data_IF_525822858632
#
_entry.id   IF_525822858632
#
_cell.length_a   1.000
_cell.length_b   1.000
_cell.length_c   1.000
_cell.angle_alpha   90.00
_cell.angle_beta   90.00
_cell.angle_gamma   90.00
#
_symmetry.space_group_name_H-M   'P 1'
#
loop_
_entity.id
_entity.type
_entity.pdbx_description
1 polymer ?
#
# COMPACT_ATOMS: atom_id res chain seq x y z
N UNK A 1 23.34 -11.06 -20.65
CA UNK A 1 21.87 -11.59 -20.39
C UNK A 1 20.91 -10.84 -20.22
N UNK A 2 19.77 -10.22 -21.04
CA UNK A 2 19.28 -9.26 -21.00
C UNK A 2 18.36 -9.93 -20.01
N UNK A 3 17.40 -8.91 -18.99
CA UNK A 3 16.41 -8.85 -17.81
C UNK A 3 15.56 -8.53 -18.82
N UNK A 4 14.85 -9.69 -18.69
CA UNK A 4 13.47 -9.79 -18.64
C UNK A 4 12.38 -8.96 -18.07
N UNK A 5 11.98 -7.47 -19.01
CA UNK A 5 11.47 -6.45 -17.75
C UNK A 5 10.24 -7.43 -18.15
N UNK A 6 9.86 -7.80 -16.91
CA UNK A 6 8.62 -8.34 -16.66
C UNK A 6 7.32 -6.90 -16.37
N UNK A 7 6.81 -6.78 -17.56
CA UNK A 7 5.37 -5.25 -17.46
C UNK A 7 5.04 -5.76 -16.61
N UNK A 8 4.43 -4.88 -15.72
CA UNK A 8 3.51 -4.63 -14.58
C UNK A 8 2.05 -5.37 -14.92
N UNK A 9 1.42 -5.86 -14.46
CA UNK A 9 0.24 -7.12 -14.60
C UNK A 9 -0.73 -6.18 -15.16
N UNK A 10 -1.08 -5.04 -14.81
CA UNK A 10 -2.29 -4.27 -15.89
C UNK A 10 -1.27 -4.04 -17.40
N UNK A 11 -0.19 -3.68 -17.35
CA UNK A 11 0.36 -3.59 -18.70
C UNK A 11 0.74 -4.82 -19.53
N UNK A 12 0.63 -5.81 -18.89
CA UNK A 12 0.40 -7.41 -19.63
C UNK A 12 -0.32 -7.44 -19.87
N UNK A 13 -1.95 -7.47 -19.44
CA UNK A 13 -3.06 -7.32 -19.72
C UNK A 13 -3.47 -6.61 -20.73
N UNK A 14 -3.11 -5.27 -20.65
CA UNK A 14 -3.37 -4.35 -21.75
C UNK A 14 -3.03 -4.70 -23.46
N UNK A 15 -1.69 -5.26 -23.09
CA UNK A 15 -0.81 -5.83 -24.42
C UNK A 15 -1.57 -6.90 -25.24
N UNK A 16 -2.28 -7.76 -24.53
CA UNK A 16 -3.27 -8.64 -24.62
C UNK A 16 -4.39 -8.56 -25.66
N UNK A 17 -4.99 -7.22 -25.62
CA UNK A 17 -5.82 -6.01 -26.66
C UNK A 17 -5.56 -5.91 -27.77
N UNK A 18 -5.69 -6.91 -29.10
CA UNK A 18 -5.44 -6.76 -30.14
C UNK A 18 -5.84 -5.03 -30.66
N UNK A 19 -5.09 -4.66 -31.84
CA UNK A 19 -4.90 -3.85 -32.17
C UNK A 19 -6.56 -3.54 -33.04
N UNK A 20 -7.64 -2.11 -32.45
CA UNK A 20 -8.68 -1.97 -33.22
C UNK A 20 -9.80 -2.45 -32.13
N UNK A 21 -9.41 -3.12 -31.11
CA UNK A 21 -10.46 -3.49 -30.03
C UNK A 21 -10.54 -2.79 -29.26
N UNK A 22 -12.21 -2.88 -29.02
CA UNK A 22 -12.25 -1.93 -27.42
C UNK A 22 -11.82 -2.64 -26.34
N UNK A 23 -11.58 -2.28 -25.51
CA UNK A 23 -10.39 -3.19 -23.93
C UNK A 23 -11.21 -3.49 -23.41
N UNK A 24 -12.73 -2.24 -23.24
CA UNK A 24 -13.83 -2.91 -22.17
C UNK A 24 -14.38 -4.21 -22.48
N UNK A 25 -14.51 -4.55 -24.25
CA UNK A 25 -15.51 -5.71 -24.48
C UNK A 25 -14.46 -6.67 -24.72
N UNK A 26 -13.34 -6.40 -25.33
CA UNK A 26 -12.37 -7.96 -24.85
C UNK A 26 -12.68 -8.25 -23.46
N UNK A 27 -11.74 -7.65 -22.58
CA UNK A 27 -12.33 -7.89 -21.39
C UNK A 27 -12.69 -9.06 -20.93
N UNK A 28 -14.36 -8.71 -21.17
CA UNK A 28 -15.36 -9.05 -20.81
C UNK A 28 -15.80 -10.61 -21.26
N UNK A 29 -15.07 -10.82 -22.15
CA UNK A 29 -15.03 -12.39 -22.94
C UNK A 29 -13.66 -12.90 -23.12
N UNK A 30 -12.61 -11.99 -22.86
CA UNK A 30 -11.26 -12.94 -23.05
C UNK A 30 -11.28 -13.75 -21.77
N UNK A 31 -10.89 -15.58 -21.99
CA UNK A 31 -10.72 -15.97 -21.05
C UNK A 31 -9.05 -16.29 -20.32
N UNK A 32 -8.67 -15.68 -19.44
CA UNK A 32 -7.10 -16.10 -19.08
C UNK A 32 -6.61 -17.60 -19.53
N UNK A 33 -5.42 -18.04 -20.24
CA UNK A 33 -5.07 -19.42 -20.83
C UNK A 33 -3.98 -19.42 -19.77
N UNK A 34 -3.72 -20.61 -19.36
CA UNK A 34 -2.06 -21.32 -18.58
C UNK A 34 -0.90 -20.49 -18.63
N UNK A 35 -0.59 -20.06 -20.81
CA UNK A 35 -0.05 -19.32 -20.49
C UNK A 35 0.13 -17.75 -19.76
N UNK A 36 -0.93 -17.18 -19.93
CA UNK A 36 -1.34 -15.76 -19.22
C UNK A 36 -1.24 -15.90 -17.66
N UNK A 37 -1.35 -17.14 -17.70
CA UNK A 37 -1.55 -17.60 -15.98
C UNK A 37 0.22 -17.49 -15.37
N UNK A 38 1.09 -18.15 -16.01
CA UNK A 38 2.30 -18.22 -15.80
C UNK A 38 3.08 -16.62 -15.44
N UNK A 39 2.74 -15.89 -16.49
CA UNK A 39 3.13 -14.70 -16.68
C UNK A 39 2.80 -13.44 -16.03
N UNK A 40 1.57 -13.55 -15.46
CA UNK A 40 0.66 -13.24 -14.59
C UNK A 40 0.99 -13.43 -12.66
N UNK A 41 1.37 -14.63 -13.01
CA UNK A 41 2.13 -14.40 -11.61
C UNK A 41 3.55 -14.09 -11.51
N UNK A 42 4.49 -14.26 -11.94
CA UNK A 42 5.50 -13.47 -12.18
C UNK A 42 5.32 -11.73 -11.92
N UNK A 43 4.64 -11.10 -12.90
CA UNK A 43 4.11 -9.82 -12.96
C UNK A 43 3.78 -9.83 -11.48
N UNK A 44 2.58 -10.00 -11.09
CA UNK A 44 1.62 -9.76 -9.71
C UNK A 44 2.63 -10.02 -8.25
N UNK A 45 3.65 -10.53 -8.45
CA UNK A 45 4.76 -11.13 -7.75
C UNK A 45 5.39 -9.75 -7.34
N UNK A 46 6.82 -9.20 -8.39
CA UNK A 46 6.81 -8.18 -8.79
C UNK A 46 5.98 -6.69 -8.59
N UNK A 47 5.32 -6.58 -8.53
CA UNK A 47 4.06 -5.64 -8.57
C UNK A 47 4.02 -5.56 -6.77
N UNK A 48 3.78 -6.83 -6.00
CA UNK A 48 4.05 -6.63 -4.79
C UNK A 48 4.96 -6.31 -4.20
N UNK A 49 5.85 -6.55 -4.54
CA UNK A 49 7.23 -6.41 -4.04
C UNK A 49 7.47 -4.72 -4.13
N UNK A 50 6.76 -4.11 -5.50
CA UNK A 50 7.16 -2.94 -6.04
C UNK A 50 5.90 -1.88 -5.10
N UNK A 51 4.37 -2.31 -4.76
CA UNK A 51 3.75 -1.60 -3.92
C UNK A 51 4.32 -1.71 -2.32
N UNK A 52 5.12 -3.07 -1.70
CA UNK A 52 5.65 -3.26 -0.58
C UNK A 52 6.81 -1.79 -0.44
N UNK A 53 7.56 -1.55 -1.22
CA UNK A 53 8.19 -0.84 -1.09
C UNK A 53 8.16 0.98 -1.36
N UNK A 54 6.56 1.06 -2.04
CA UNK A 54 6.32 2.60 -2.07
C UNK A 54 5.70 2.69 -0.54
N UNK A 55 4.83 1.50 -0.07
CA UNK A 55 4.16 1.89 1.41
C UNK A 55 5.44 1.70 2.88
N UNK A 56 6.62 1.30 2.23
CA UNK A 56 7.36 1.83 3.21
C UNK A 56 7.93 2.93 3.07
N UNK A 57 8.40 3.48 1.92
CA UNK A 57 8.40 4.93 1.33
C UNK A 57 7.74 5.75 1.78
N UNK A 58 6.44 5.31 1.40
CA UNK A 58 5.47 6.66 2.19
C UNK A 58 5.44 6.23 3.55
N UNK A 59 5.86 5.52 4.12
CA UNK A 59 6.00 5.66 5.98
C UNK A 59 6.75 5.89 6.58
N UNK A 60 8.19 5.92 5.84
CA UNK A 60 9.64 7.08 6.31
C UNK A 60 9.34 8.68 5.89
N UNK A 61 8.68 9.06 4.88
CA UNK A 61 8.52 10.13 4.45
C UNK A 61 7.01 10.79 5.23
N UNK A 62 6.40 9.92 5.72
CA UNK A 62 5.61 10.35 7.19
C UNK A 62 5.92 10.86 8.09
N UNK A 63 6.80 9.86 8.43
CA UNK A 63 7.77 10.36 9.63
C UNK A 63 8.54 11.92 9.41
N UNK A 64 8.82 11.99 8.26
CA UNK A 64 10.05 13.01 7.97
C UNK A 64 8.95 14.28 8.21
N UNK A 65 7.98 13.84 7.31
CA UNK A 65 6.95 15.31 7.10
C UNK A 65 6.09 15.46 9.06
N UNK A 66 6.07 14.47 9.38
CA UNK A 66 5.92 14.65 11.32
C UNK A 66 6.91 15.85 11.66
N UNK A 67 8.14 15.22 11.57
CA UNK A 67 9.75 15.82 11.68
C UNK A 67 9.59 17.42 11.29
N UNK A 68 9.18 17.54 10.25
CA UNK A 68 8.57 18.75 9.66
C UNK A 68 7.94 19.73 9.95
N UNK A 69 6.80 19.06 11.06
CA UNK A 69 5.62 19.92 11.40
C UNK A 69 4.84 19.86 10.12
N UNK A 70 4.37 19.14 9.54
CA UNK A 70 3.75 18.49 7.94
C UNK A 70 2.65 17.90 8.12
N UNK A 71 1.80 18.37 9.02
CA UNK A 71 0.58 17.17 10.00
C UNK A 71 0.14 16.68 8.39
N UNK A 72 -0.44 17.47 7.20
CA UNK A 72 -1.34 17.06 6.13
C UNK A 72 -0.75 16.22 5.17
N UNK A 73 0.62 16.36 5.01
CA UNK A 73 1.31 15.33 4.79
C UNK A 73 1.42 14.25 5.38
N UNK A 74 1.96 14.30 6.69
CA UNK A 74 2.36 13.15 7.29
C UNK A 74 1.07 11.85 7.27
N UNK A 75 -0.49 12.62 7.65
CA UNK A 75 -1.38 11.95 7.39
C UNK A 75 -1.58 11.49 5.95
N UNK A 76 -1.53 11.99 4.87
CA UNK A 76 -1.54 11.80 3.82
C UNK A 76 -0.63 10.84 3.37
N UNK A 77 1.01 10.49 3.87
CA UNK A 77 1.37 9.30 3.75
C UNK A 77 1.30 8.25 4.26
N UNK A 78 0.75 8.49 5.72
CA UNK A 78 0.56 7.43 6.88
C UNK A 78 -0.49 6.35 5.55
N UNK A 79 -1.80 7.34 5.28
CA UNK A 79 -2.61 6.75 4.19
C UNK A 79 -2.65 5.42 3.62
N UNK A 80 -1.25 6.17 2.30
CA UNK A 80 -0.58 5.64 1.01
C UNK A 80 0.40 5.00 1.26
N UNK A 81 0.97 4.57 2.98
CA UNK A 81 1.46 3.55 3.38
C UNK A 81 0.84 2.44 3.75
N UNK A 82 -0.40 2.37 4.27
CA UNK A 82 -1.44 1.31 4.55
C UNK A 82 -2.13 0.91 3.00
N UNK A 83 -1.96 2.07 2.44
CA UNK A 83 -2.99 1.68 1.41
C UNK A 83 -2.17 0.61 0.01
N UNK A 84 -0.64 1.49 -0.43
CA UNK A 84 0.32 0.46 -0.54
C UNK A 84 0.36 -0.73 -0.38
N UNK A 85 0.67 -1.46 0.95
CA UNK A 85 0.89 -2.78 1.63
C UNK A 85 -0.33 -3.20 1.53
N UNK A 86 -1.60 -3.04 1.42
CA UNK A 86 -2.90 -3.85 1.09
C UNK A 86 -2.72 -4.00 -0.28
N UNK A 87 -2.25 -2.78 -1.17
CA UNK A 87 -1.77 -3.54 -2.76
C UNK A 87 -0.77 -4.41 -3.06
N UNK A 88 0.06 -5.01 -2.09
CA UNK A 88 1.44 -5.43 -2.32
C UNK A 88 0.31 -6.97 -1.61
N UNK A 89 -0.50 -7.15 -0.57
CA UNK A 89 -0.85 -8.11 -0.11
C UNK A 89 -1.98 -8.86 -0.79
N UNK A 90 -2.62 -7.77 -1.76
CA UNK A 90 -3.47 -8.38 -2.81
C UNK A 90 -3.02 -9.06 -4.03
N UNK A 91 -1.45 -8.55 -4.34
CA UNK A 91 -0.91 -8.77 -5.72
C UNK A 91 -0.43 -10.36 -5.03
N UNK A 92 0.17 -10.54 -3.74
CA UNK A 92 1.04 -11.75 -2.99
C UNK A 92 -0.42 -12.77 -3.57
N UNK A 93 -1.71 -12.25 -3.35
CA UNK A 93 -2.74 -13.28 -3.36
C UNK A 93 -3.08 -13.66 -5.12
N UNK A 94 -3.25 -14.34 -6.07
CA UNK A 94 -3.65 -14.79 -6.92
C UNK A 94 -5.10 -13.42 -7.46
N UNK A 95 -4.78 -12.07 -7.61
CA UNK A 95 -5.57 -11.25 -7.91
C UNK A 95 -4.92 -9.80 -8.37
N UNK A 96 -5.49 -9.15 -9.61
CA UNK A 96 -5.30 -8.26 -10.21
C UNK A 96 -5.93 -7.44 -10.23
N UNK A 97 -5.77 -6.06 -9.80
CA UNK A 97 -6.58 -4.87 -10.08
C UNK A 97 -6.24 -4.16 -11.37
N UNK A 98 -6.94 -3.64 -12.66
CA UNK A 98 -6.08 -2.81 -13.05
C UNK A 98 -6.92 -1.99 -14.17
N UNK A 99 -6.65 -1.07 -15.27
CA UNK A 99 -7.58 -0.22 -15.15
C UNK A 99 -7.52 0.09 -16.87
N UNK A 100 -8.33 0.06 -17.56
CA UNK A 100 -8.72 -0.02 -18.84
C UNK A 100 -9.34 1.32 -19.45
N UNK A 101 -8.46 1.85 -20.57
CA UNK A 101 -8.66 2.97 -20.99
C UNK A 101 -10.12 3.25 -21.33
N UNK A 102 -11.25 4.08 -21.41
CA UNK A 102 -12.57 4.17 -22.03
C UNK A 102 -12.57 4.93 -23.28
N UNK A 103 -12.94 4.55 -23.99
CA UNK A 103 -12.74 4.87 -25.63
C UNK A 103 -12.95 6.36 -25.71
N UNK A 104 -14.08 7.32 -25.06
CA UNK A 104 -13.91 8.34 -25.43
C UNK A 104 -12.94 9.48 -24.80
N UNK A 105 -11.83 8.81 -24.45
CA UNK A 105 -10.71 9.13 -23.56
C UNK A 105 -10.95 9.99 -21.94
N UNK A 106 -11.97 9.76 -21.55
CA UNK A 106 -12.44 10.64 -20.20
C UNK A 106 -11.86 9.29 -19.30
N UNK A 107 -11.10 9.06 -19.03
CA UNK A 107 -10.70 8.13 -17.89
C UNK A 107 -10.66 6.98 -18.42
N UNK A 108 -10.60 5.59 -16.84
CA UNK A 108 -10.45 4.57 -16.94
C UNK A 108 -12.12 3.41 -16.41
N UNK A 109 -12.02 2.05 -16.96
CA UNK A 109 -12.28 1.11 -16.47
C UNK A 109 -11.86 0.41 -15.15
N UNK A 110 -12.35 0.21 -14.37
CA UNK A 110 -11.25 -0.72 -13.06
C UNK A 110 -12.15 -1.93 -13.28
N UNK A 111 -11.14 -3.02 -13.56
CA UNK A 111 -11.41 -4.53 -13.75
C UNK A 111 -10.39 -5.03 -12.42
N UNK A 112 -10.97 -6.28 -11.99
CA UNK A 112 -10.87 -7.35 -11.03
C UNK A 112 -10.17 -8.55 -11.83
N UNK A 113 -9.38 -9.34 -11.83
CA UNK A 113 -8.86 -10.53 -11.86
C UNK A 113 -8.58 -11.52 -11.70
N UNK A 114 -9.15 -12.21 -11.23
CA UNK A 114 -8.15 -13.83 -10.61
C UNK A 114 -7.41 -14.21 -11.32
N UNK A 115 -6.33 -14.47 -11.04
CA UNK A 115 -4.95 -15.40 -11.64
C UNK A 115 -4.80 -16.82 -11.44
N UNK A 116 -6.18 -17.13 -12.82
CA UNK A 116 -6.10 -18.64 -12.87
C UNK A 116 -6.23 -18.78 -14.03
N UNK A 117 -6.57 -20.19 -15.18
CA UNK A 117 -6.64 -20.68 -16.03
C UNK A 117 -8.21 -20.67 -15.99
N UNK A 118 -8.71 -20.43 -17.17
CA UNK A 118 -10.43 -20.35 -17.47
C UNK A 118 -11.05 -19.31 -16.78
N UNK A 119 -10.75 -18.02 -15.64
CA UNK A 119 -10.89 -16.92 -15.47
C UNK A 119 -11.04 -15.75 -16.31
N UNK A 120 -12.28 -14.89 -16.21
CA UNK A 120 -12.50 -13.67 -16.83
C UNK A 120 -12.58 -12.40 -15.97
N UNK A 121 -12.03 -11.77 -16.54
CA UNK A 121 -12.04 -10.24 -15.74
C UNK A 121 -13.70 -9.51 -15.60
N UNK A 122 -13.67 -9.53 -14.10
CA UNK A 122 -14.78 -8.45 -13.57
C UNK A 122 -14.83 -7.00 -13.79
N UNK A 123 -15.68 -6.09 -14.22
CA UNK A 123 -16.15 -4.95 -13.72
C UNK A 123 -15.85 -4.74 -12.40
N UNK A 124 -15.40 -3.73 -11.82
CA UNK A 124 -15.79 -3.56 -10.10
C UNK A 124 -16.69 -2.13 -10.33
N UNK A 125 -17.72 -2.88 -9.48
CA UNK A 125 -18.83 -1.98 -9.30
C UNK A 125 -18.63 -0.93 -8.04
N UNK A 126 -17.22 -1.21 -7.21
CA UNK A 126 -16.62 -0.33 -5.88
C UNK A 126 -16.40 1.38 -6.40
N UNK A 127 -16.72 2.15 -5.97
CA UNK A 127 -16.16 3.29 -6.25
C UNK A 127 -14.74 3.55 -6.43
N UNK A 128 -13.60 3.80 -6.97
CA UNK A 128 -12.13 4.15 -6.95
C UNK A 128 -11.71 3.03 -6.35
N UNK A 129 -10.49 2.96 -7.05
CA UNK A 129 -9.20 1.78 -6.47
C UNK A 129 -9.11 1.86 -4.84
N UNK A 130 -9.34 3.02 -3.83
CA UNK A 130 -9.04 2.85 -3.01
C UNK A 130 -9.94 2.10 -1.98
N UNK A 131 -11.27 2.88 -2.42
CA UNK A 131 -12.45 1.99 -1.58
C UNK A 131 -12.53 0.35 -2.10
N UNK A 132 -11.77 -0.26 -3.25
CA UNK A 132 -11.56 -1.65 -4.01
C UNK A 132 -10.54 -1.83 -2.92
N UNK A 133 -9.31 -1.46 -2.67
CA UNK A 133 -8.55 -2.22 -2.74
C UNK A 133 -8.82 -2.61 -0.98
N UNK A 134 -9.65 -1.23 -0.12
CA UNK A 134 -10.07 -1.35 1.36
C UNK A 134 -11.00 -2.71 1.19
N UNK A 135 -11.59 -2.79 0.61
CA UNK A 135 -12.67 -3.84 0.63
C UNK A 135 -12.66 -5.38 0.30
N UNK A 136 -11.15 -5.32 -0.57
CA UNK A 136 -10.78 -6.85 -0.91
C UNK A 136 -9.74 -6.96 0.08
N UNK A 137 -8.95 -5.98 0.81
CA UNK A 137 -7.95 -6.58 1.76
C UNK A 137 -8.17 -6.75 3.06
N UNK A 138 -9.72 -6.01 3.02
CA UNK A 138 -10.10 -6.70 4.48
C UNK A 138 -10.78 -8.05 4.78
N UNK A 139 -11.09 -8.82 3.52
CA UNK A 139 -11.20 -9.92 3.33
C UNK A 139 -9.91 -11.02 4.14
N UNK A 140 -8.66 -9.74 4.13
CA UNK A 140 -7.31 -11.08 4.22
C UNK A 140 -6.63 -9.92 4.85
N UNK A 141 -7.43 -9.77 5.87
CA UNK A 141 -6.69 -8.99 7.00
C UNK A 141 -5.50 -10.04 8.31
N UNK A 142 -4.56 -9.17 8.10
CA UNK A 142 -3.30 -10.10 9.23
C UNK A 142 -4.24 -10.37 10.38
N UNK A 143 -3.96 -11.17 11.49
CA UNK A 143 -4.55 -11.66 12.34
C UNK A 143 -4.60 -10.16 13.60
N UNK A 144 -3.95 -9.64 13.40
CA UNK A 144 -3.95 -8.00 14.54
C UNK A 144 -4.78 -6.98 13.96
N UNK A 145 -5.44 -7.79 12.92
CA UNK A 145 -6.80 -6.72 12.32
C UNK A 145 -8.23 -6.93 12.05
N UNK A 146 -7.95 -8.02 12.33
CA UNK A 146 -9.02 -9.26 12.50
C UNK A 146 -10.39 -8.28 13.04
N UNK A 147 -10.39 -8.09 14.69
CA UNK A 147 -11.01 -7.22 15.16
C UNK A 147 -11.16 -5.74 15.66
N UNK A 148 -9.81 -5.18 14.74
CA UNK A 148 -9.80 -3.95 15.15
C UNK A 148 -10.33 -3.11 14.64
N UNK A 149 -10.93 -2.08 15.53
CA UNK A 149 -11.50 -0.85 14.72
C UNK A 149 -10.74 0.52 15.78
N UNK A 150 -11.04 1.90 14.73
CA UNK A 150 -10.73 3.03 15.39
C UNK A 150 -11.74 3.78 15.50
N UNK A 151 -12.21 4.21 16.46
CA UNK A 151 -13.55 5.04 16.41
C UNK A 151 -14.70 4.20 16.19
N UNK A 152 -14.57 2.83 16.10
CA UNK A 152 -15.61 2.56 16.02
C UNK A 152 -15.76 2.04 14.37
N UNK A 153 -14.72 2.02 13.55
CA UNK A 153 -14.62 2.46 12.12
C UNK A 153 -13.72 1.22 11.78
N UNK A 154 -13.61 0.57 10.79
CA UNK A 154 -12.90 -0.17 9.91
C UNK A 154 -11.36 0.73 9.71
N UNK A 155 -10.01 -0.11 10.38
CA UNK A 155 -8.90 0.62 10.22
C UNK A 155 -8.51 1.16 8.93
N UNK A 156 -8.77 0.72 7.74
CA UNK A 156 -8.21 1.05 6.75
C UNK A 156 -9.11 2.07 6.01
N UNK A 157 -10.43 2.02 6.32
CA UNK A 157 -11.76 3.36 6.04
C UNK A 157 -11.56 4.36 7.08
N UNK A 158 -10.61 4.26 8.16
CA UNK A 158 -10.70 5.12 9.34
C UNK A 158 -9.19 5.88 8.71
N UNK A 159 -8.26 5.43 8.11
CA UNK A 159 -6.92 6.23 7.81
C UNK A 159 -7.52 6.81 6.35
N UNK A 160 -7.80 6.28 6.02
CA UNK A 160 -8.63 6.88 4.40
C UNK A 160 -9.51 8.12 4.66
N UNK A 161 -10.35 7.82 5.74
CA UNK A 161 -11.49 9.00 6.29
C UNK A 161 -10.38 10.46 6.92
N UNK A 162 -9.26 10.39 7.50
CA UNK A 162 -8.34 11.25 7.86
C UNK A 162 -7.43 11.64 7.05
N UNK A 163 -7.09 11.11 5.77
CA UNK A 163 -6.78 11.51 4.36
C UNK A 163 -7.66 12.62 3.90
N UNK A 164 -9.08 11.77 3.47
CA UNK A 164 -9.91 13.20 2.98
C UNK A 164 -10.05 14.19 4.11
N UNK A 165 -10.28 14.14 5.23
CA UNK A 165 -10.53 14.73 6.28
C UNK A 165 -9.37 16.11 5.95
N UNK A 166 -8.49 15.56 6.16
CA UNK A 166 -7.32 16.81 6.35
C UNK A 166 -6.39 17.19 5.37
N UNK A 167 -7.01 16.45 3.96
CA UNK A 167 -6.36 16.86 2.53
C UNK A 167 -7.10 17.47 2.09
N UNK A 168 -8.52 17.27 1.78
CA UNK A 168 -9.70 17.74 1.04
C UNK A 168 -10.21 19.09 1.47
N UNK A 169 -10.89 18.14 2.56
CA UNK A 169 -12.49 19.11 3.32
C UNK A 169 -11.56 20.14 4.38
N UNK A 170 -10.82 20.06 5.13
CA UNK A 170 -10.02 21.15 5.51
C UNK A 170 -9.76 22.40 4.45
N UNK A 171 -10.46 23.47 4.93
CA UNK A 171 -10.20 24.73 4.27
C UNK A 171 -8.53 25.25 4.29
N UNK A 172 -7.68 25.25 5.08
CA UNK A 172 -6.02 25.45 5.03
C UNK A 172 -5.56 23.85 5.93
N UNK A 173 -4.43 23.71 5.56
CA UNK A 173 -3.33 22.93 6.39
C UNK A 173 -3.24 23.52 7.97
N UNK A 174 -3.26 22.38 8.98
CA UNK A 174 -2.89 22.81 10.29
C UNK A 174 -1.42 23.28 10.43
N UNK A 175 -0.63 22.51 9.70
CA UNK A 175 1.05 23.28 9.90
C UNK A 175 1.33 24.42 9.96
N UNK A 176 2.21 24.81 11.38
CA UNK A 176 2.84 24.19 11.47
C UNK A 176 1.67 23.47 13.32
N UNK A 177 0.82 23.57 13.21
CA UNK A 177 0.02 23.23 14.40
C UNK A 177 -0.32 21.62 14.16
N UNK A 178 -0.15 20.79 15.15
CA UNK A 178 -0.40 19.38 14.74
C UNK A 178 -1.89 19.30 15.37
N UNK A 179 -3.31 18.62 14.57
CA UNK A 179 -4.15 18.47 15.07
C UNK A 179 -4.13 17.32 16.31
N UNK A 180 -5.55 17.50 16.82
CA UNK A 180 -5.15 16.24 18.52
C UNK A 180 -5.06 14.96 17.94
N UNK A 181 -5.75 14.57 17.22
CA UNK A 181 -5.01 13.13 16.70
C UNK A 181 -3.50 13.09 16.39
N UNK A 182 -2.57 13.88 16.01
CA UNK A 182 -0.81 13.86 16.22
C UNK A 182 -0.37 14.57 17.53
N UNK A 183 -1.45 15.10 18.39
CA UNK A 183 -0.89 15.87 19.16
C UNK A 183 -0.41 15.28 20.48
N UNK A 184 -0.43 14.34 20.48
CA UNK A 184 0.54 13.32 21.75
C UNK A 184 1.34 11.99 20.95
N UNK A 185 2.07 12.47 19.93
CA UNK A 185 2.72 11.99 18.67
C UNK A 185 3.90 12.38 19.38
N UNK A 186 4.84 12.05 19.82
CA UNK A 186 6.00 12.35 20.66
C UNK A 186 7.44 11.82 19.80
N UNK A 187 7.33 12.44 18.63
CA UNK A 187 8.83 11.91 17.83
C UNK A 187 10.08 11.99 18.57
N UNK A 188 10.35 12.23 19.82
CA UNK A 188 11.72 12.34 20.57
C UNK A 188 11.73 11.11 21.14
N UNK A 189 10.54 10.18 21.03
CA UNK A 189 10.21 8.27 21.52
C UNK A 189 9.85 7.62 20.54
N UNK A 190 9.78 8.19 18.92
CA UNK A 190 9.40 7.68 17.87
C UNK A 190 9.93 5.85 17.79
N UNK A 191 11.49 6.28 18.29
CA UNK A 191 12.02 4.67 17.93
C UNK A 191 11.72 3.57 19.07
N UNK A 192 10.91 4.41 20.44
CA UNK A 192 10.37 3.44 21.67
C UNK A 192 8.99 3.43 21.06
N UNK A 193 8.35 4.24 20.69
CA UNK A 193 7.19 4.16 20.01
C UNK A 193 7.14 2.95 19.20
N UNK A 194 7.66 2.92 18.11
CA UNK A 194 7.61 2.31 16.45
C UNK A 194 7.44 0.25 17.53
N UNK A 195 8.65 0.59 18.25
CA UNK A 195 9.05 -0.50 19.06
C UNK A 195 8.12 -1.34 19.29
N UNK A 196 6.99 0.01 20.58
CA UNK A 196 5.84 -0.32 21.17
C UNK A 196 4.63 -1.29 20.34
N UNK A 197 4.46 -0.51 19.57
CA UNK A 197 4.00 -0.97 18.31
C UNK A 197 4.24 -2.17 18.05
N UNK A 198 5.14 -2.64 17.33
CA UNK A 198 5.47 -3.81 17.13
C UNK A 198 4.83 -5.11 17.94
N UNK A 199 5.20 -4.75 19.10
CA UNK A 199 5.01 -5.44 20.25
C UNK A 199 3.53 -5.31 21.05
N UNK A 200 2.46 -4.39 20.35
CA UNK A 200 1.34 -4.52 20.48
C UNK A 200 0.34 -5.72 19.88
N UNK A 201 0.25 -6.90 21.21
CA UNK A 201 -0.25 -7.95 20.41
C UNK A 201 -1.66 -7.66 20.95
N UNK A 202 -2.06 -6.85 22.07
CA UNK A 202 -3.55 -6.43 22.20
C UNK A 202 -4.45 -5.63 21.36
N UNK A 203 -3.66 -4.45 20.23
CA UNK A 203 -4.12 -3.69 19.60
C UNK A 203 -4.38 -2.57 19.96
N UNK A 204 -3.80 -2.04 21.48
CA UNK A 204 -4.15 -1.09 21.91
C UNK A 204 -3.58 0.25 21.30
N UNK A 205 -2.75 0.34 20.95
CA UNK A 205 -2.16 1.56 20.18
C UNK A 205 -2.69 1.76 18.95
N UNK A 206 -3.10 0.55 18.53
CA UNK A 206 -4.24 0.09 17.29
C UNK A 206 -5.43 0.79 17.37
N UNK A 207 -5.49 0.57 18.16
CA UNK A 207 -7.20 0.79 18.37
C UNK A 207 -7.49 2.33 18.73
N UNK A 208 -6.08 2.99 19.46
CA UNK A 208 -6.49 4.07 20.17
C UNK A 208 -5.99 5.62 18.73
N UNK A 209 -7.14 6.40 18.87
CA UNK A 209 -6.92 7.05 17.43
C UNK A 209 -5.34 8.09 17.54
N UNK A 210 -5.06 8.33 18.71
CA UNK A 210 -3.97 9.03 18.91
C UNK A 210 -2.37 8.73 18.23
N UNK A 211 -2.68 6.60 18.42
CA UNK A 211 -1.33 6.45 17.68
C UNK A 211 -1.67 5.93 16.58
N UNK A 212 -2.73 5.52 16.50
CA UNK A 212 -3.22 4.34 15.18
C UNK A 212 -3.02 4.98 13.78
N UNK A 213 -2.75 6.49 13.70
CA UNK A 213 -2.31 6.86 12.54
C UNK A 213 -0.82 6.55 11.93
N UNK A 214 -0.24 6.26 12.96
CA UNK A 214 1.38 5.60 12.85
C UNK A 214 1.27 3.98 13.19
N UNK A 215 0.91 3.49 14.17
CA UNK A 215 0.61 2.65 14.13
C UNK A 215 0.33 1.42 13.91
N UNK A 216 -0.79 1.82 13.26
CA UNK A 216 -1.02 0.80 12.06
C UNK A 216 -0.76 0.45 10.65
N UNK A 217 -0.48 1.83 9.74
CA UNK A 217 0.93 1.61 9.16
C UNK A 217 2.06 0.87 8.74
N UNK A 218 2.71 1.37 10.06
CA UNK A 218 4.20 0.89 10.59
C UNK A 218 3.84 -1.09 10.61
N UNK A 219 2.81 -1.34 11.82
CA UNK A 219 2.19 -2.57 11.79
C UNK A 219 2.14 -3.96 10.19
N UNK A 220 1.31 -2.58 9.31
CA UNK A 220 1.23 -3.08 8.36
C UNK A 220 2.21 -3.95 7.00
N UNK A 221 3.23 -2.14 7.48
CA UNK A 221 4.76 -2.50 6.98
C UNK A 221 5.95 -3.79 7.32
N UNK A 222 6.17 -3.63 8.64
CA UNK A 222 6.81 -4.66 9.33
C UNK A 222 6.17 -5.91 9.23
N UNK A 223 5.04 -6.32 9.21
CA UNK A 223 4.37 -7.40 8.80
C UNK A 223 4.37 -8.06 7.34
N UNK A 224 4.31 -7.34 6.67
CA UNK A 224 4.24 -7.29 4.84
C UNK A 224 5.93 -8.19 5.07
N UNK A 225 6.95 -7.22 5.08
CA UNK A 225 8.29 -7.31 4.84
C UNK A 225 9.02 -8.51 5.54
N UNK A 226 8.45 -9.00 7.02
CA UNK A 226 8.73 -9.63 7.75
C UNK A 226 8.11 -11.19 6.66
N UNK A 227 7.50 -11.13 6.47
CA UNK A 227 6.58 -12.21 5.39
C UNK A 227 7.50 -12.07 4.51
N UNK A 228 8.33 -11.04 3.76
CA UNK A 228 8.36 -11.11 2.32
C UNK A 228 9.38 -10.21 1.91
N UNK A 229 10.48 -10.59 2.24
CA UNK A 229 11.58 -9.75 2.59
C UNK A 229 11.64 -8.51 1.49
N UNK A 230 12.40 -7.58 1.20
CA UNK A 230 12.35 -6.72 0.18
C UNK A 230 14.09 -7.34 -0.45
N UNK A 231 15.12 -7.58 0.74
CA UNK A 231 16.17 -7.51 0.46
C UNK A 231 16.46 -8.39 -0.34
N UNK A 232 16.02 -9.83 -0.38
CA UNK A 232 15.59 -10.81 -1.48
C UNK A 232 15.13 -11.16 -2.14
N UNK A 233 13.88 -10.12 -2.81
CA UNK A 233 12.71 -10.30 -3.63
C UNK A 233 13.74 -10.46 -5.11
N UNK A 234 14.77 -9.88 -5.48
CA UNK A 234 15.59 -9.73 -6.50
C UNK A 234 14.95 -8.62 -7.39
N UNK A 235 13.94 -7.84 -7.36
CA UNK A 235 12.86 -6.56 -7.79
C UNK A 235 14.02 -5.30 -7.43
N UNK A 236 14.33 -5.41 -6.55
CA UNK A 236 15.52 -3.87 -6.28
C UNK A 236 16.25 -3.71 -6.26
N UNK A 237 17.16 -2.97 -6.53
CA UNK A 237 18.82 -2.34 -6.76
C UNK A 237 19.57 -2.33 -5.91
N UNK A 238 20.71 -2.39 -5.47
CA UNK A 238 21.31 -1.92 -4.35
C UNK A 238 21.27 -0.50 -4.03
N UNK A 239 20.93 0.16 -5.13
CA UNK A 239 20.51 1.80 -5.04
C UNK A 239 19.02 2.37 -4.15
N UNK A 240 18.27 1.41 -4.56
CA UNK A 240 16.84 1.08 -3.53
C UNK A 240 17.02 1.19 -2.22
N UNK A 241 18.16 -0.09 -2.09
CA UNK A 241 18.26 -0.09 -0.53
C UNK A 241 18.94 0.65 0.21
N UNK A 242 19.84 1.46 -0.53
CA UNK A 242 20.45 2.36 -0.20
C UNK A 242 19.53 3.60 0.32
N UNK A 243 18.59 4.01 -0.35
CA UNK A 243 17.79 5.34 -0.29
C UNK A 243 17.11 4.48 0.87
N UNK A 244 16.20 3.18 1.06
CA UNK A 244 15.84 3.25 1.92
C UNK A 244 16.50 3.40 3.35
N UNK A 245 17.67 2.63 3.44
CA UNK A 245 18.62 2.37 4.66
C UNK A 245 18.70 4.41 5.40
N UNK A 246 18.87 4.95 3.99
CA UNK A 246 19.39 6.39 4.72
C UNK A 246 18.08 7.16 5.17
N UNK A 247 16.67 6.82 4.34
CA UNK A 247 15.78 7.51 4.84
C UNK A 247 14.90 6.67 6.27
N UNK A 248 16.05 5.57 6.79
CA UNK A 248 15.59 4.86 8.13
C UNK A 248 15.87 6.18 9.17
N UNK A 249 16.67 7.37 8.79
CA UNK A 249 17.12 8.39 9.45
C UNK A 249 16.34 9.29 9.97
N UNK A 250 15.85 10.06 11.28
CA UNK A 250 14.67 10.78 11.70
C UNK A 250 15.34 11.22 12.56
N UNK A 251 15.81 12.72 12.77
CA UNK A 251 16.59 13.35 14.18
C UNK A 251 17.89 13.28 14.36
N UNK A 252 18.93 12.58 13.16
CA UNK A 252 20.09 12.04 13.75
C UNK A 252 19.97 10.69 14.19
N UNK A 253 18.57 10.01 14.51
CA UNK A 253 19.00 8.83 15.24
C UNK A 253 18.25 7.79 14.17
N UNK A 254 18.76 6.56 14.14
CA UNK A 254 18.30 5.29 13.35
C UNK A 254 17.47 4.53 13.70
N UNK A 255 15.95 4.48 13.42
CA UNK A 255 14.96 3.70 13.05
C UNK A 255 15.38 1.95 13.26
N UNK A 256 15.76 1.63 14.10
CA UNK A 256 16.34 -0.13 14.18
C UNK A 256 15.04 -0.89 13.89
N UNK A 257 13.87 -0.36 14.69
CA UNK A 257 12.84 -1.10 14.30
C UNK A 257 12.44 -1.23 12.71
N UNK A 258 12.94 -0.38 12.07
CA UNK A 258 12.49 -0.58 10.76
C UNK A 258 14.15 -1.17 9.81
N UNK A 259 15.37 -0.43 9.98
CA UNK A 259 16.57 -0.32 9.64
C UNK A 259 16.79 -2.19 9.61
N UNK A 260 16.48 -2.75 10.38
CA UNK A 260 16.97 -4.24 10.78
C UNK A 260 15.88 -4.99 9.53
N UNK A 261 14.76 -4.82 8.68
CA UNK A 261 14.46 -5.38 7.73
C UNK A 261 14.88 -5.43 5.99
N UNK A 262 16.60 -4.25 6.79
CA UNK A 262 16.21 -3.52 5.26
C UNK A 262 18.28 -3.90 5.31
N UNK A 263 18.83 -5.32 6.59
CA UNK A 263 20.04 -5.60 7.04
C UNK A 263 20.01 -6.83 6.76
N UNK A 264 20.72 -6.99 5.30
CA UNK A 264 21.04 -8.53 4.89
C UNK A 264 22.54 -8.93 4.71
#
# INVERSE_FOLDING_TARGET
>A
MSGSVVSRSGNYLLGLVPLGTQGKLFFETYTITSADQAVLHLAAREDSFKYAYNGLVSFLAGLAALDKRQAGWAITEMYYSAFYIARAALCAEPRVIFHVPKEAGNGHTQFELRIAAGEIASISKIPSTHKLVSARFRRHYPAFMASLEVDGSDPIEWLMEQREAWQYRAPRFSDPEFPDILKQFDLEKVGRLLSAYENDISGIYLADPEHALVAIPFRLVTWFINASPLATSGVFQPEDLTFLRKSCMLGGSKLTALSRYLES
#
